data_IF_408674688760
#
_entry.id   IF_408674688760
#
_cell.length_a   1.000
_cell.length_b   1.000
_cell.length_c   1.000
_cell.angle_alpha   90.00
_cell.angle_beta   90.00
_cell.angle_gamma   90.00
#
_symmetry.space_group_name_H-M   'P 1'
#
loop_
_entity.id
_entity.type
_entity.pdbx_description
1 polymer ?
#
# COMPACT_ATOMS: atom_id res chain seq x y z
N UNK A 1 -0.28 -9.46 -12.97
CA UNK A 1 0.49 -8.32 -12.83
C UNK A 1 0.08 -7.09 -12.42
N UNK A 2 0.97 -6.02 -11.71
CA UNK A 2 0.25 -5.02 -10.92
C UNK A 2 0.92 -3.77 -11.11
N UNK A 3 -0.53 -3.02 -12.05
CA UNK A 3 0.12 -2.45 -13.05
C UNK A 3 0.22 -1.07 -12.38
N UNK A 4 -0.16 -0.85 -11.44
CA UNK A 4 -0.11 0.69 -9.90
C UNK A 4 -0.72 0.25 -8.70
N UNK A 5 0.41 0.98 -8.34
CA UNK A 5 0.10 1.05 -6.58
C UNK A 5 -0.23 2.49 -6.02
N UNK A 6 -1.32 2.14 -5.38
CA UNK A 6 -2.11 3.59 -4.63
C UNK A 6 -1.52 3.68 -2.85
N UNK A 7 -0.77 4.45 -2.31
CA UNK A 7 -0.28 4.19 -1.63
C UNK A 7 -0.31 5.84 -0.47
N UNK A 8 -0.16 5.69 0.99
CA UNK A 8 -0.74 7.11 1.64
C UNK A 8 0.83 7.74 1.33
N UNK A 9 0.28 9.12 1.65
CA UNK A 9 1.16 10.12 0.96
C UNK A 9 2.73 9.67 2.17
N UNK A 10 2.85 9.32 3.38
CA UNK A 10 3.87 8.89 3.96
C UNK A 10 4.51 7.62 3.32
N UNK A 11 4.16 7.36 2.15
CA UNK A 11 5.36 6.24 2.05
C UNK A 11 5.56 7.51 0.60
N UNK A 12 5.50 8.84 0.61
CA UNK A 12 6.04 9.39 -0.21
C UNK A 12 7.83 9.36 -0.24
N UNK A 13 8.77 8.66 -1.01
CA UNK A 13 9.50 8.32 -1.06
C UNK A 13 10.56 7.97 -2.24
N UNK A 14 11.48 8.98 -2.79
CA UNK A 14 11.84 9.19 -4.17
C UNK A 14 12.75 7.90 -4.33
N UNK A 15 13.36 6.97 -3.74
CA UNK A 15 14.05 5.88 -3.96
C UNK A 15 13.14 4.68 -3.84
N UNK A 16 11.56 4.81 -3.57
CA UNK A 16 11.11 3.71 -3.76
C UNK A 16 9.92 3.67 -4.78
N UNK A 17 9.61 5.21 -5.18
CA UNK A 17 8.97 5.68 -6.48
C UNK A 17 9.64 5.01 -7.35
N UNK A 18 11.68 5.08 -7.61
CA UNK A 18 12.38 4.28 -8.63
C UNK A 18 12.04 3.49 -8.85
N UNK A 19 12.22 1.78 -7.75
CA UNK A 19 12.12 0.68 -7.62
C UNK A 19 11.00 0.84 -8.34
N UNK A 20 9.76 1.32 -8.31
CA UNK A 20 8.44 0.88 -8.62
C UNK A 20 8.80 0.98 -9.96
N UNK A 21 9.07 2.41 -10.54
CA UNK A 21 9.17 2.38 -11.85
C UNK A 21 9.81 1.62 -12.78
N UNK A 22 10.81 1.33 -11.97
CA UNK A 22 12.05 -0.02 -12.55
C UNK A 22 11.06 -1.42 -12.45
N UNK A 23 10.18 -1.49 -11.93
CA UNK A 23 9.41 -2.56 -11.78
C UNK A 23 8.18 -2.68 -12.91
N UNK A 24 8.07 -1.61 -13.73
CA UNK A 24 7.15 -1.40 -14.50
C UNK A 24 5.65 -0.74 -13.95
N UNK A 25 5.43 -0.67 -12.44
CA UNK A 25 4.23 0.02 -11.63
C UNK A 25 4.56 0.95 -11.22
N UNK A 26 3.33 1.93 -11.73
CA UNK A 26 3.22 3.23 -11.49
C UNK A 26 2.78 3.69 -10.32
N UNK A 27 3.48 4.74 -9.71
CA UNK A 27 3.26 5.15 -8.45
C UNK A 27 1.94 6.08 -8.02
N UNK A 28 0.79 5.40 -7.49
CA UNK A 28 -0.22 6.49 -7.17
C UNK A 28 -0.07 6.64 -5.81
N UNK A 29 1.19 7.63 -5.55
CA UNK A 29 1.35 8.40 -3.87
C UNK A 29 1.59 9.21 -4.30
N UNK A 30 0.31 10.57 -3.37
CA UNK A 30 0.65 11.89 -3.67
C UNK A 30 2.34 12.37 -2.86
N UNK A 31 2.35 13.34 -3.86
CA UNK A 31 3.54 14.12 -3.23
C UNK A 31 3.86 14.91 -1.73
N UNK A 32 4.26 14.74 -0.49
CA UNK A 32 4.46 15.69 0.27
C UNK A 32 5.27 17.05 0.07
N UNK A 33 4.02 18.68 0.21
CA UNK A 33 3.97 19.05 -0.73
C UNK A 33 5.07 20.02 0.17
N UNK A 34 6.18 20.27 -0.44
CA UNK A 34 7.50 21.25 0.07
C UNK A 34 7.55 22.29 -0.46
N UNK A 35 7.13 21.94 -1.94
CA UNK A 35 7.71 23.45 -3.02
C UNK A 35 6.60 23.13 -3.85
N UNK A 36 6.40 24.65 -4.99
CA UNK A 36 4.95 24.69 -5.79
C UNK A 36 5.28 23.83 -6.68
N UNK A 37 6.11 23.01 -7.39
CA UNK A 37 5.64 22.13 -7.96
C UNK A 37 5.30 20.83 -7.84
N UNK A 38 5.69 20.19 -6.27
CA UNK A 38 4.52 19.44 -5.57
C UNK A 38 3.56 19.73 -5.45
N UNK A 39 2.61 20.32 -5.79
CA UNK A 39 1.14 20.55 -6.44
C UNK A 39 0.70 20.43 -7.44
N UNK A 40 1.65 20.62 -8.83
CA UNK A 40 1.68 20.55 -10.27
C UNK A 40 1.88 19.20 -10.70
N UNK A 41 2.56 17.98 -9.61
CA UNK A 41 2.28 16.35 -9.37
C UNK A 41 1.69 16.21 -9.02
N UNK A 42 0.88 16.49 -7.52
CA UNK A 42 -0.29 16.18 -7.01
C UNK A 42 -1.56 15.83 -8.03
N UNK A 43 -1.75 17.50 -8.99
CA UNK A 43 -2.56 17.65 -9.95
C UNK A 43 -2.34 16.80 -10.84
N UNK A 44 -1.88 16.00 -11.63
CA UNK A 44 -1.52 15.08 -12.45
C UNK A 44 -2.21 13.77 -11.62
N UNK A 45 -2.21 13.28 -10.46
CA UNK A 45 -2.97 12.17 -10.13
C UNK A 45 -3.87 12.06 -10.56
N UNK A 46 -4.40 10.75 -11.12
CA UNK A 46 -6.22 10.86 -11.08
C UNK A 46 -6.59 10.29 -9.76
N UNK A 47 -7.19 10.96 -9.52
CA UNK A 47 -8.12 11.07 -8.16
C UNK A 47 -9.01 10.13 -7.70
N UNK A 48 -9.47 9.33 -9.35
CA UNK A 48 -10.16 8.64 -9.23
C UNK A 48 -9.83 6.67 -8.57
N UNK A 49 -8.38 6.65 -9.70
CA UNK A 49 -7.84 5.85 -9.08
C UNK A 49 -6.47 5.84 -8.11
N UNK A 50 -6.96 6.74 -7.52
CA UNK A 50 -6.37 7.46 -6.00
C UNK A 50 -7.07 6.79 -5.06
N UNK A 51 -8.29 7.79 -5.10
CA UNK A 51 -9.53 7.31 -4.53
C UNK A 51 -9.68 5.81 -3.96
N UNK A 52 -8.86 4.78 -4.57
CA UNK A 52 -9.05 3.30 -4.79
C UNK A 52 -8.24 2.68 -3.34
N UNK A 53 -7.50 3.41 -2.97
CA UNK A 53 -6.41 3.54 -1.43
C UNK A 53 -7.29 3.41 -0.33
N UNK A 54 -8.62 3.63 -0.46
CA UNK A 54 -9.50 3.75 0.49
C UNK A 54 -10.27 1.99 0.86
N UNK A 55 -10.22 1.26 -0.35
CA UNK A 55 -10.42 0.06 -0.51
C UNK A 55 -9.32 -0.90 0.30
N UNK A 56 -7.76 -0.51 -0.20
CA UNK A 56 -6.94 -1.53 0.42
C UNK A 56 -7.05 -0.76 1.92
N UNK A 57 -7.39 0.32 2.34
CA UNK A 57 -6.92 0.78 3.82
C UNK A 57 -7.98 0.18 4.72
N UNK A 58 -9.24 -0.31 3.79
CA UNK A 58 -10.68 -0.76 4.50
C UNK A 58 -10.33 -2.35 4.83
N UNK A 59 -9.42 -3.15 3.58
CA UNK A 59 -9.02 -4.36 3.88
C UNK A 59 -7.79 -4.85 4.78
N UNK A 60 -6.76 -3.63 4.82
CA UNK A 60 -5.93 -2.94 6.10
C UNK A 60 -6.31 -3.60 7.41
N UNK A 61 -7.28 -2.51 7.73
CA UNK A 61 -8.57 -2.77 9.00
C UNK A 61 -8.70 -3.58 9.07
N UNK A 62 -10.12 -4.68 8.47
CA UNK A 62 -10.23 -5.84 8.67
C UNK A 62 -9.19 -6.90 9.23
N UNK A 63 -8.05 -6.98 8.44
CA UNK A 63 -7.10 -7.99 8.76
C UNK A 63 -6.56 -7.71 10.06
N UNK A 64 -6.88 -6.63 10.25
CA UNK A 64 -6.08 -6.10 11.93
C UNK A 64 -7.31 -6.23 12.89
N UNK A 65 -8.22 -6.20 12.43
CA UNK A 65 -9.13 -6.38 13.72
C UNK A 65 -9.49 -8.24 13.62
N UNK A 66 -9.30 -8.74 13.03
CA UNK A 66 -9.07 -10.18 12.72
C UNK A 66 -8.22 -11.09 13.15
N UNK A 67 -7.13 -10.46 13.09
CA UNK A 67 -5.59 -11.29 13.24
C UNK A 67 -5.11 -10.55 14.25
N UNK A 68 -5.21 -9.45 14.82
CA UNK A 68 -4.32 -8.16 15.24
C UNK A 68 -3.64 -7.54 14.42
N UNK A 69 -3.25 -6.33 15.23
CA UNK A 69 -2.69 -4.96 14.42
C UNK A 69 -1.13 -5.19 14.71
N UNK A 70 -0.45 -6.20 15.73
CA UNK A 70 0.91 -6.05 16.22
C UNK A 70 1.80 -7.10 15.48
N UNK A 71 2.45 -7.46 15.27
CA UNK A 71 3.95 -8.33 14.49
C UNK A 71 4.91 -8.72 15.66
N UNK A 72 4.81 -10.20 15.55
CA UNK A 72 5.31 -11.01 17.02
C UNK A 72 6.91 -10.86 16.63
N UNK A 73 7.15 -10.67 15.73
CA UNK A 73 8.58 -11.44 14.71
C UNK A 73 9.16 -9.65 15.01
N UNK A 74 10.18 -10.34 15.75
CA UNK A 74 11.37 -9.10 15.54
C UNK A 74 12.47 -8.42 14.69
N UNK A 75 12.46 -9.20 13.89
CA UNK A 75 13.59 -9.16 12.73
C UNK A 75 12.99 -8.88 11.46
N UNK A 76 13.39 -7.46 10.58
CA UNK A 76 12.61 -7.26 9.62
C UNK A 76 12.03 -8.15 9.00
N UNK A 77 12.85 -9.30 8.36
CA UNK A 77 12.66 -10.54 7.19
C UNK A 77 11.10 -10.99 7.67
N UNK A 78 11.13 -11.42 8.87
CA UNK A 78 10.33 -12.48 9.61
C UNK A 78 8.92 -11.61 9.69
N UNK A 79 9.22 -10.11 10.10
CA UNK A 79 8.02 -9.13 10.34
C UNK A 79 7.10 -9.32 8.89
N UNK A 80 8.20 -8.57 7.95
CA UNK A 80 7.40 -9.05 6.29
C UNK A 80 6.49 -10.42 5.72
N UNK A 81 7.33 -11.43 6.47
CA UNK A 81 6.85 -12.76 6.42
C UNK A 81 5.48 -13.43 7.16
N UNK A 82 5.74 -12.99 8.60
CA UNK A 82 4.23 -12.65 9.36
C UNK A 82 3.42 -11.75 8.82
N UNK A 83 3.40 -10.56 8.47
CA UNK A 83 2.08 -9.93 7.31
C UNK A 83 1.89 -10.78 6.34
N UNK A 84 2.93 -11.29 5.33
CA UNK A 84 2.44 -11.72 4.03
C UNK A 84 1.66 -13.29 4.94
N UNK A 85 2.15 -13.86 5.51
CA UNK A 85 1.25 -15.05 5.66
C UNK A 85 -0.20 -14.59 6.55
N UNK A 86 -0.39 -13.89 7.44
CA UNK A 86 -1.80 -13.26 7.77
C UNK A 86 -2.72 -12.76 6.72
N UNK A 87 -1.67 -12.06 5.81
CA UNK A 87 -2.86 -11.39 4.48
C UNK A 87 -3.21 -12.59 3.96
N UNK A 88 -2.24 -13.94 3.74
CA UNK A 88 -2.67 -15.33 2.90
C UNK A 88 -4.02 -15.88 3.39
N UNK A 89 -3.58 -16.10 5.03
CA UNK A 89 -4.90 -16.62 5.94
C UNK A 89 -5.98 -15.84 5.51
N UNK A 90 -6.11 -14.62 5.55
CA UNK A 90 -7.26 -14.08 5.96
C UNK A 90 -8.09 -14.00 3.93
N UNK A 91 -7.21 -14.15 3.40
CA UNK A 91 -7.53 -14.63 1.83
C UNK A 91 -8.42 -15.95 1.78
N UNK A 92 -7.78 -17.01 2.08
CA UNK A 92 -8.08 -18.35 2.58
C UNK A 92 -9.53 -18.58 2.82
N UNK A 93 -9.51 -17.64 4.72
CA UNK A 93 -10.55 -17.61 5.11
C UNK A 93 -11.77 -16.93 4.37
N UNK A 94 -12.01 -15.56 3.82
CA UNK A 94 -12.56 -14.94 2.91
C UNK A 94 -13.01 -15.45 1.56
N UNK A 95 -12.07 -16.56 1.08
CA UNK A 95 -12.73 -17.34 0.34
C UNK A 95 -13.51 -18.76 0.46
N UNK A 96 -13.22 -19.21 2.14
CA UNK A 96 -13.82 -19.93 2.01
C UNK A 96 -16.02 -19.68 2.54
N UNK A 97 -15.62 -18.64 3.31
CA UNK A 97 -16.62 -17.95 3.81
C UNK A 97 -17.79 -17.38 2.46
N UNK A 98 -17.34 -16.91 1.21
CA UNK A 98 -18.26 -16.81 -0.18
C UNK A 98 -18.69 -17.80 -0.54
#
# INVERSE_FOLDING_TARGET
>A
DLRSLAADKGYDDMSFREELRNAGIRPLIKHRVFAPYDHAHNARIDDELYGQRSQTESVNSSIKRSHGSAVRARDWFRQFREITLIAGVYNVEQAIER
#
